data_IF_164771182009
#
_entry.id   IF_164771182009
#
_cell.length_a   1.000
_cell.length_b   1.000
_cell.length_c   1.000
_cell.angle_alpha   90.00
_cell.angle_beta   90.00
_cell.angle_gamma   90.00
#
_symmetry.space_group_name_H-M   'P 1'
#
loop_
_entity.id
_entity.type
_entity.pdbx_description
1 polymer ?
#
# COMPACT_ATOMS: atom_id res chain seq x y z
N UNK A 1 -24.16 -14.39 11.55
CA UNK A 1 -24.96 -14.73 10.63
C UNK A 1 -24.30 -14.00 9.15
N UNK A 2 -24.59 -15.02 7.87
CA UNK A 2 -24.44 -14.76 6.72
C UNK A 2 -25.52 -14.00 6.56
N UNK A 3 -24.91 -13.03 5.55
CA UNK A 3 -25.48 -11.92 4.67
C UNK A 3 -25.41 -12.34 3.12
N UNK A 4 -26.79 -13.36 2.45
CA UNK A 4 -26.64 -12.87 1.33
C UNK A 4 -27.06 -11.75 0.57
N UNK A 5 -26.77 -11.49 -0.63
CA UNK A 5 -27.08 -10.38 -1.69
C UNK A 5 -26.43 -10.68 -2.95
N UNK A 6 -28.12 -10.57 -3.68
CA UNK A 6 -28.12 -11.12 -5.05
C UNK A 6 -27.34 -12.20 -5.22
N UNK A 7 -27.88 -13.46 -5.00
CA UNK A 7 -27.31 -14.81 -4.91
C UNK A 7 -26.25 -15.26 -4.74
N UNK A 8 -25.09 -13.93 -4.23
CA UNK A 8 -24.12 -14.40 -3.71
C UNK A 8 -23.59 -14.41 -2.36
N UNK A 9 -22.37 -15.67 -1.95
CA UNK A 9 -22.57 -16.04 -0.20
C UNK A 9 -22.04 -14.86 0.55
N UNK A 10 -21.41 -13.67 -0.07
CA UNK A 10 -20.98 -12.38 1.07
C UNK A 10 -20.84 -11.59 -0.28
N UNK A 11 -20.23 -10.43 0.12
CA UNK A 11 -19.78 -9.05 -0.33
C UNK A 11 -18.33 -9.44 -1.17
N UNK A 12 -17.84 -9.98 -0.83
CA UNK A 12 -16.77 -10.16 -1.35
C UNK A 12 -16.74 -11.09 -3.14
N UNK A 13 -17.78 -12.22 -2.65
CA UNK A 13 -18.13 -12.80 -4.29
C UNK A 13 -18.86 -11.69 -5.45
N UNK A 14 -19.34 -10.80 -4.70
CA UNK A 14 -19.99 -9.67 -5.88
C UNK A 14 -18.87 -9.11 -6.58
N UNK A 15 -18.10 -8.69 -5.58
CA UNK A 15 -16.94 -7.34 -5.94
C UNK A 15 -16.07 -8.26 -6.65
N UNK A 16 -15.13 -9.38 -6.69
CA UNK A 16 -14.75 -10.61 -6.87
C UNK A 16 -13.92 -9.98 -8.33
N UNK A 17 -13.90 -10.20 -8.90
CA UNK A 17 -13.05 -9.36 -10.59
C UNK A 17 -13.45 -8.14 -10.76
N UNK A 18 -14.80 -7.29 -10.02
CA UNK A 18 -14.81 -6.17 -10.64
C UNK A 18 -14.08 -5.37 -10.23
N UNK A 19 -13.22 -4.91 -9.48
CA UNK A 19 -12.34 -4.03 -8.51
C UNK A 19 -11.13 -4.13 -9.38
N UNK A 20 -10.82 -5.61 -9.54
CA UNK A 20 -9.23 -5.91 -9.94
C UNK A 20 -9.19 -5.69 -11.57
N UNK A 21 -10.37 -6.36 -12.03
CA UNK A 21 -10.72 -5.82 -13.38
C UNK A 21 -10.59 -4.09 -13.66
N UNK A 22 -10.71 -3.19 -12.99
CA UNK A 22 -11.08 -2.29 -13.04
C UNK A 22 -9.38 -1.47 -12.87
N UNK A 23 -8.71 -1.81 -11.51
CA UNK A 23 -7.32 -1.46 -11.01
C UNK A 23 -6.47 -1.46 -13.05
N UNK A 24 -6.40 -3.09 -13.11
CA UNK A 24 -5.71 -3.61 -14.39
C UNK A 24 -5.90 -2.59 -15.55
N UNK A 25 -7.70 -2.02 -15.78
CA UNK A 25 -7.81 -1.30 -16.99
C UNK A 25 -7.30 0.15 -16.90
N UNK A 26 -7.03 0.54 -15.68
CA UNK A 26 -6.11 1.76 -15.44
C UNK A 26 -4.66 2.12 -15.42
N UNK A 27 -4.26 0.64 -15.12
CA UNK A 27 -2.99 0.31 -15.15
C UNK A 27 -2.58 0.19 -16.66
N UNK A 28 -3.16 -0.61 -17.86
CA UNK A 28 -3.20 -0.78 -18.61
C UNK A 28 -3.33 0.59 -19.75
N UNK A 29 -4.02 1.03 -19.60
CA UNK A 29 -3.84 2.86 -19.92
C UNK A 29 -2.46 3.87 -20.02
N UNK A 30 -1.63 2.79 -18.67
CA UNK A 30 -0.28 3.43 -18.70
C UNK A 30 1.11 2.52 -19.68
N UNK A 31 2.12 3.33 -19.74
CA UNK A 31 3.02 2.69 -19.97
C UNK A 31 3.45 1.35 -19.94
N UNK A 32 3.93 -0.02 -20.29
CA UNK A 32 4.47 -0.87 -19.86
C UNK A 32 5.37 -0.79 -18.98
N UNK A 33 6.36 0.10 -19.35
CA UNK A 33 7.15 0.56 -18.40
C UNK A 33 7.46 1.35 -17.09
N UNK A 34 5.74 1.85 -16.76
CA UNK A 34 5.33 1.93 -15.81
C UNK A 34 4.48 2.09 -14.79
N UNK A 35 4.21 0.54 -14.77
CA UNK A 35 2.68 -0.08 -14.67
C UNK A 35 3.22 -0.81 -12.94
N UNK A 36 3.01 0.54 -12.31
CA UNK A 36 2.82 -0.08 -10.70
C UNK A 36 2.21 0.07 -9.54
N UNK A 37 1.71 -0.26 -8.92
CA UNK A 37 0.75 -0.97 -8.03
C UNK A 37 1.08 -0.16 -6.45
N UNK A 38 0.86 1.26 -6.01
CA UNK A 38 1.44 0.85 -4.59
C UNK A 38 0.31 0.42 -3.49
N UNK A 39 0.64 -0.17 -2.83
CA UNK A 39 -0.12 -0.59 -1.60
C UNK A 39 -0.42 -0.10 -0.65
N UNK A 40 -0.84 1.16 -0.24
CA UNK A 40 -1.13 1.70 0.66
C UNK A 40 -2.37 2.10 1.26
N UNK A 41 -3.09 0.43 1.21
CA UNK A 41 -4.46 0.47 1.93
C UNK A 41 -4.31 -0.50 3.26
N UNK A 42 -5.25 -0.81 3.65
CA UNK A 42 -4.88 -2.14 4.73
C UNK A 42 -5.14 -3.38 4.14
N UNK A 43 -4.96 -4.31 5.22
CA UNK A 43 -4.87 -5.69 4.33
C UNK A 43 -6.57 -6.32 4.18
N UNK A 44 -7.56 -5.72 4.86
CA UNK A 44 -8.64 -6.07 5.00
C UNK A 44 -9.44 -5.35 3.70
N UNK A 45 -8.70 -3.89 3.28
CA UNK A 45 -9.62 -3.56 1.85
C UNK A 45 -8.44 -4.26 0.89
N UNK A 46 -7.56 -4.77 1.08
CA UNK A 46 -6.40 -5.12 -0.10
C UNK A 46 -6.77 -6.23 -0.53
N UNK A 47 -7.50 -7.45 0.77
CA UNK A 47 -7.77 -8.53 0.24
C UNK A 47 -8.95 -9.03 -0.50
N UNK A 48 -10.00 -7.31 -0.92
CA UNK A 48 -10.75 -7.26 -1.64
C UNK A 48 -10.05 -7.47 -3.28
N UNK A 49 -8.81 -7.79 -3.28
CA UNK A 49 -8.24 -7.77 -4.75
C UNK A 49 -7.65 -8.93 -5.04
N UNK A 50 -7.62 -9.67 -6.09
CA UNK A 50 -6.93 -10.74 -6.14
C UNK A 50 -5.65 -9.67 -7.05
N UNK A 51 -4.26 -9.87 -6.13
CA UNK A 51 -3.04 -9.42 -5.92
C UNK A 51 -2.50 -10.64 -7.31
N UNK A 52 -2.79 -11.69 -7.54
CA UNK A 52 -1.80 -12.65 -8.50
C UNK A 52 -2.51 -12.24 -9.84
N UNK A 53 -3.83 -11.63 -9.75
CA UNK A 53 -4.02 -11.32 -11.31
C UNK A 53 -3.71 -9.53 -11.24
N UNK A 54 -3.06 -8.70 -10.90
CA UNK A 54 -2.55 -7.60 -11.20
C UNK A 54 -1.52 -7.48 -11.74
N UNK A 55 -1.83 -6.76 -13.20
CA UNK A 55 -0.84 -6.68 -14.40
C UNK A 55 0.22 -5.24 -14.16
N UNK A 56 0.50 -5.74 -12.92
CA UNK A 56 2.15 -4.61 -12.58
C UNK A 56 2.39 -5.15 -11.49
N UNK A 57 4.22 -4.52 -11.19
CA UNK A 57 4.33 -4.48 -9.86
C UNK A 57 4.11 -3.83 -8.51
N UNK A 58 3.58 -5.15 -7.50
CA UNK A 58 2.73 -4.54 -6.12
C UNK A 58 3.85 -3.70 -4.96
N UNK A 59 3.93 -3.00 -4.78
CA UNK A 59 4.89 -2.00 -3.98
C UNK A 59 4.37 -2.04 -2.50
N UNK A 60 4.16 -1.93 -1.79
CA UNK A 60 3.87 -2.14 -0.36
C UNK A 60 4.56 -1.41 1.05
N UNK A 61 4.55 -0.38 0.93
CA UNK A 61 5.37 0.51 1.69
C UNK A 61 5.01 -0.02 3.04
N UNK A 62 5.82 -0.37 4.10
CA UNK A 62 5.54 -0.66 5.40
C UNK A 62 5.99 0.38 6.42
N UNK A 63 5.44 0.93 7.66
CA UNK A 63 5.27 1.83 8.16
C UNK A 63 5.75 1.66 9.75
N UNK A 64 7.18 1.34 10.61
CA UNK A 64 7.17 0.99 11.68
C UNK A 64 7.39 2.03 12.91
N UNK A 65 7.27 2.00 13.70
CA UNK A 65 7.42 3.00 15.09
C UNK A 65 7.62 1.82 15.89
N UNK A 66 8.95 3.00 16.74
CA UNK A 66 9.65 2.53 17.88
C UNK A 66 8.58 2.22 19.54
N UNK A 67 8.46 1.15 19.47
CA UNK A 67 7.60 1.27 20.98
C UNK A 67 7.64 -0.12 21.85
N UNK A 68 8.09 -0.22 23.24
CA UNK A 68 8.01 -1.58 23.88
C UNK A 68 9.62 -1.92 23.07
N UNK A 69 10.84 -1.14 22.87
CA UNK A 69 12.21 -1.21 23.22
C UNK A 69 12.34 -2.42 21.12
N UNK A 70 11.39 -1.97 21.10
CA UNK A 70 11.99 -2.33 19.09
C UNK A 70 10.46 -1.60 18.31
N UNK A 71 11.12 -2.14 16.85
CA UNK A 71 10.36 -1.28 15.86
C UNK A 71 8.95 -2.62 15.24
N UNK A 72 7.88 -1.88 15.44
CA UNK A 72 6.33 -2.80 15.26
C UNK A 72 5.80 -2.09 14.33
N UNK A 73 4.93 -2.22 13.48
CA UNK A 73 3.69 -1.54 12.94
C UNK A 73 2.57 -1.28 14.16
N UNK A 74 2.41 0.08 14.59
CA UNK A 74 1.28 0.35 14.95
C UNK A 74 -0.02 0.65 14.44
N UNK A 75 -0.98 0.40 14.54
CA UNK A 75 -1.95 0.64 13.44
C UNK A 75 -2.25 2.00 13.37
N UNK A 76 -2.21 2.37 14.28
CA UNK A 76 -3.07 3.95 14.55
C UNK A 76 -1.65 5.07 13.63
N UNK A 77 -0.72 4.69 13.69
CA UNK A 77 0.20 5.92 12.92
C UNK A 77 0.62 5.39 11.73
N UNK A 78 0.38 3.89 11.53
CA UNK A 78 0.80 3.23 10.12
C UNK A 78 -0.34 3.58 9.13
N UNK A 79 -2.02 3.81 9.83
CA UNK A 79 -3.19 4.80 9.03
C UNK A 79 -2.23 5.91 8.70
N UNK A 80 -2.13 6.62 9.62
CA UNK A 80 -1.32 8.26 9.02
C UNK A 80 -0.47 8.38 8.35
N UNK A 81 0.97 7.32 8.35
CA UNK A 81 1.84 7.37 7.48
C UNK A 81 1.40 6.59 6.29
N UNK A 82 0.42 6.10 5.80
CA UNK A 82 0.08 5.56 4.53
C UNK A 82 -0.82 7.02 3.72
N UNK A 83 -1.62 7.84 4.75
CA UNK A 83 -1.99 8.95 4.21
C UNK A 83 -1.31 9.77 3.51
N UNK A 84 -0.09 10.28 4.49
CA UNK A 84 1.12 10.77 4.34
C UNK A 84 2.30 10.55 2.97
N UNK A 85 2.16 9.37 2.93
CA UNK A 85 2.75 8.63 1.25
C UNK A 85 2.18 8.93 0.08
N UNK A 86 0.61 8.90 0.27
CA UNK A 86 -0.33 9.55 -0.69
C UNK A 86 0.16 10.80 -0.88
N UNK A 87 0.05 11.68 -0.39
CA UNK A 87 -0.39 12.99 -0.65
C UNK A 87 1.26 13.19 -0.80
N UNK A 88 2.78 12.73 -0.17
CA UNK A 88 3.77 12.78 -0.91
C UNK A 88 4.13 12.15 -2.36
N UNK A 89 3.31 11.30 -2.85
CA UNK A 89 3.32 10.60 -3.93
C UNK A 89 2.52 11.71 -5.28
N UNK A 90 1.38 12.52 -4.44
CA UNK A 90 1.03 13.60 -5.24
C UNK A 90 1.63 14.49 -5.49
N UNK A 91 1.85 15.21 -4.14
CA UNK A 91 2.72 16.40 -4.13
C UNK A 91 3.87 16.94 -4.93
N UNK A 92 4.76 15.51 -4.72
CA UNK A 92 5.76 15.50 -5.48
C UNK A 92 6.00 14.93 -7.45
N UNK A 93 4.44 14.67 -7.22
CA UNK A 93 4.62 13.72 -8.90
C UNK A 93 5.12 12.50 -8.88
N UNK A 94 5.46 11.87 -7.89
CA UNK A 94 6.41 10.50 -7.83
C UNK A 94 6.08 9.59 -9.12
N UNK A 95 6.98 9.23 -10.26
CA UNK A 95 6.54 8.44 -10.86
C UNK A 95 7.43 7.29 -11.38
N UNK A 96 7.94 7.14 -10.40
CA UNK A 96 8.57 5.67 -9.77
C UNK A 96 8.79 4.85 -8.71
N UNK A 97 8.61 4.08 -8.22
CA UNK A 97 8.92 3.52 -6.81
C UNK A 97 10.22 4.06 -6.31
N UNK A 98 11.06 3.81 -6.70
CA UNK A 98 12.44 4.11 -6.34
C UNK A 98 13.14 5.34 -5.57
N UNK A 99 11.72 6.35 -6.26
CA UNK A 99 11.86 7.67 -5.82
C UNK A 99 11.17 7.80 -4.34
N UNK A 100 10.41 6.42 -3.86
CA UNK A 100 9.52 6.41 -2.46
C UNK A 100 10.35 6.34 -1.49
N UNK A 101 12.61 6.05 -1.31
CA UNK A 101 12.75 5.87 -0.06
C UNK A 101 13.26 7.60 0.34
N UNK A 102 12.97 8.52 -0.85
CA UNK A 102 13.04 10.08 -0.53
C UNK A 102 11.98 10.07 0.82
N UNK A 103 10.93 9.64 1.12
CA UNK A 103 9.89 9.65 2.13
C UNK A 103 9.92 10.01 2.97
N UNK A 104 10.35 11.10 3.61
CA UNK A 104 10.91 11.52 5.06
C UNK A 104 9.70 12.30 6.02
N UNK A 105 8.43 12.34 5.62
CA UNK A 105 7.39 12.87 7.12
C UNK A 105 7.40 12.68 7.81
N UNK A 106 6.95 13.28 8.93
CA UNK A 106 6.79 13.10 10.02
C UNK A 106 7.48 12.01 10.95
N UNK A 107 8.73 12.09 10.84
CA UNK A 107 9.88 11.18 11.17
C UNK A 107 9.95 10.22 10.77
N UNK A 108 9.37 9.69 10.02
CA UNK A 108 10.31 8.64 9.13
C UNK A 108 11.17 8.62 8.61
N UNK A 109 11.69 7.34 8.30
CA UNK A 109 13.02 7.58 7.30
C UNK A 109 13.11 6.12 6.93
N UNK A 110 13.50 5.96 5.50
CA UNK A 110 13.82 4.58 4.49
C UNK A 110 14.65 3.87 5.62
N UNK A 111 14.63 2.20 5.52
CA UNK A 111 15.23 1.23 6.18
C UNK A 111 15.61 0.59 5.19
N UNK A 112 17.29 0.93 4.64
CA UNK A 112 17.17 -0.57 3.76
C UNK A 112 17.87 -2.10 4.24
N UNK A 113 18.12 -2.20 5.30
CA UNK A 113 18.72 -3.29 5.48
C UNK A 113 17.15 -4.40 6.14
N UNK A 114 16.09 -3.84 6.01
CA UNK A 114 14.77 -4.68 5.85
C UNK A 114 13.55 -4.54 4.79
N UNK A 115 14.48 -3.67 3.98
CA UNK A 115 13.55 -3.10 2.64
C UNK A 115 14.24 -4.54 1.67
N UNK A 116 12.90 -4.76 0.98
CA UNK A 116 13.17 -5.41 -0.59
C UNK A 116 12.50 -4.30 -1.50
N UNK A 117 12.73 -4.34 -3.24
CA UNK A 117 12.22 -3.52 -3.69
C UNK A 117 10.70 -3.31 -4.00
N UNK A 118 10.07 -4.70 -3.67
CA UNK A 118 8.19 -4.49 -3.27
C UNK A 118 8.05 -4.19 -1.93
N UNK A 119 8.58 -4.11 -0.94
CA UNK A 119 8.37 -4.00 0.51
C UNK A 119 9.51 -2.85 1.11
N UNK A 120 9.55 -1.16 0.78
CA UNK A 120 9.95 -0.46 1.43
C UNK A 120 9.55 -0.79 2.68
N UNK A 121 10.81 -0.24 3.86
CA UNK A 121 9.88 -0.26 5.29
C UNK A 121 10.61 1.40 5.49
N UNK A 122 10.12 1.87 6.28
CA UNK A 122 10.20 2.94 6.85
C UNK A 122 9.94 3.17 8.69
N UNK A 123 11.08 3.63 8.72
CA UNK A 123 10.97 3.37 10.58
C UNK A 123 10.77 4.92 11.23
N UNK A 124 10.09 5.13 12.25
CA UNK A 124 10.13 5.91 13.13
C UNK A 124 10.56 5.66 14.52
N UNK A 125 11.25 6.64 14.80
CA UNK A 125 11.61 6.32 16.72
C UNK A 125 11.22 8.07 17.37
N UNK A 126 10.02 7.98 17.89
CA UNK A 126 9.28 9.48 18.46
C UNK A 126 10.22 9.72 19.31
N UNK A 127 10.95 11.08 18.93
CA UNK A 127 11.88 11.51 19.92
C UNK A 127 10.86 12.17 21.19
N UNK A 128 11.68 11.95 22.20
CA UNK A 128 11.24 12.48 23.21
C UNK A 128 10.56 13.98 23.50
#
# INVERSE_FOLDING_TARGET
>A
RQFSVNDKKNLYEFWDKKITSNINADIQAQPKTSRYLINLASNEYFSSIHANDIEAEIITPQFKDWSKDRYRIISFFAKKARGLMVAYIIKNRVKSPEKLVEFGIDGYSFCPEESTKLKPVFKRKQGH
#
